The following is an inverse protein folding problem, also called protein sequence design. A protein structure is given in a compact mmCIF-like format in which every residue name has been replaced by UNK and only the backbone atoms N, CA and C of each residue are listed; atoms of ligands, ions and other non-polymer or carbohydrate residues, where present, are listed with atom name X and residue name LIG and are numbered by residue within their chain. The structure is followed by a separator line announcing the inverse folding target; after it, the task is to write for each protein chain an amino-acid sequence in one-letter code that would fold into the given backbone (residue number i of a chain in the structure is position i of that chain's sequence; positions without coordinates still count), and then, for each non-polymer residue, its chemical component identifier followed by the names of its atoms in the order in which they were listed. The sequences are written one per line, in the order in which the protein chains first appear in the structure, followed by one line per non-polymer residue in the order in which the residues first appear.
data_IF_651586860971
#
_entry.id   IF_651586860971
#
_cell.length_a   1.000
_cell.length_b   1.000
_cell.length_c   1.000
_cell.angle_alpha   90.00
_cell.angle_beta   90.00
_cell.angle_gamma   90.00
#
_symmetry.space_group_name_H-M   'P 1'
#
loop_
_entity.id
_entity.type
_entity.pdbx_description
1 polymer ?
#
# COMPACT_ATOMS: atom_id res chain seq x y z
N UNK A 1 10.12 -15.82 0.72
CA UNK A 1 9.38 -14.91 -0.17
C UNK A 1 8.72 -15.93 -1.30
N UNK A 2 7.47 -15.71 -1.75
CA UNK A 2 6.76 -16.94 -2.18
C UNK A 2 6.58 -16.60 -3.72
N UNK A 3 7.86 -16.07 -4.26
CA UNK A 3 8.43 -16.11 -5.53
C UNK A 3 7.02 -14.56 -6.20
N UNK A 4 6.70 -13.70 -5.59
CA UNK A 4 6.15 -12.00 -6.00
C UNK A 4 6.69 -11.37 -6.14
N UNK A 5 7.01 -10.49 -6.94
CA UNK A 5 7.58 -9.31 -7.28
C UNK A 5 6.85 -8.25 -6.62
N UNK A 6 7.39 -7.69 -5.19
CA UNK A 6 6.76 -6.83 -4.56
C UNK A 6 7.53 -5.51 -4.87
N UNK A 7 6.63 -4.56 -4.70
CA UNK A 7 7.82 -3.04 -4.70
C UNK A 7 6.68 -2.30 -3.80
N UNK A 8 7.39 -1.14 -2.87
CA UNK A 8 6.40 -0.17 -1.77
C UNK A 8 6.75 0.92 -2.77
N UNK A 9 5.02 1.42 -2.54
CA UNK A 9 5.44 2.82 -3.13
C UNK A 9 4.60 4.00 -2.06
N UNK A 10 5.49 5.38 -2.45
CA UNK A 10 4.95 5.84 -1.05
C UNK A 10 4.65 7.46 -2.11
N UNK A 11 3.20 8.28 -1.56
CA UNK A 11 3.06 9.35 -2.76
C UNK A 11 4.19 10.39 -2.73
N UNK A 12 4.72 10.66 -1.20
CA UNK A 12 5.88 11.42 -1.02
C UNK A 12 6.62 11.03 0.43
N UNK A 13 7.88 11.93 0.15
CA UNK A 13 8.76 11.79 1.33
C UNK A 13 8.40 11.05 2.56
N UNK A 14 9.23 10.49 3.48
CA UNK A 14 9.39 10.31 4.82
C UNK A 14 10.03 10.71 5.90
N UNK A 15 9.91 10.57 6.89
CA UNK A 15 11.21 11.33 8.08
C UNK A 15 12.39 10.17 7.78
N UNK A 16 14.10 10.79 7.84
CA UNK A 16 14.82 9.91 7.45
C UNK A 16 15.11 9.19 8.56
N UNK A 17 14.68 9.14 9.98
CA UNK A 17 14.98 7.84 10.57
C UNK A 17 14.53 6.52 10.05
N UNK A 18 13.42 6.62 9.51
CA UNK A 18 12.75 5.27 8.81
C UNK A 18 13.42 4.65 7.86
N UNK A 19 14.64 5.61 7.10
CA UNK A 19 15.59 4.75 6.64
C UNK A 19 16.42 3.80 6.95
N UNK A 20 16.40 3.77 8.23
CA UNK A 20 17.18 2.51 8.97
C UNK A 20 16.41 1.28 9.08
N UNK A 21 15.23 1.19 8.73
CA UNK A 21 14.19 -0.07 8.15
C UNK A 21 14.60 -0.80 6.82
N UNK A 22 14.62 -2.37 7.43
CA UNK A 22 14.62 -3.10 6.32
C UNK A 22 13.81 -2.66 5.14
N UNK A 23 14.67 -2.85 3.89
CA UNK A 23 13.29 -2.09 2.92
C UNK A 23 13.21 -1.06 2.33
N UNK A 24 14.05 -0.29 3.55
CA UNK A 24 13.58 1.11 3.31
C UNK A 24 14.14 2.14 2.57
N UNK A 25 15.08 1.35 1.91
CA UNK A 25 15.90 2.05 0.50
C UNK A 25 15.54 1.47 -0.81
N UNK A 26 14.45 0.69 -0.42
CA UNK A 26 13.84 0.12 -1.91
C UNK A 26 12.85 0.83 -2.14
N UNK A 27 12.17 1.88 -1.39
CA UNK A 27 11.05 2.15 -1.18
C UNK A 27 10.92 3.20 -2.48
N UNK A 28 9.92 3.24 -3.56
CA UNK A 28 10.27 4.44 -4.63
C UNK A 28 9.33 5.72 -3.97
N UNK A 29 9.22 6.70 -4.09
CA UNK A 29 8.84 7.67 -3.75
C UNK A 29 8.21 8.69 -5.16
N UNK A 30 7.06 9.31 -5.46
CA UNK A 30 6.31 8.88 -6.50
C UNK A 30 7.00 10.70 -7.05
N UNK A 31 6.62 11.73 -6.01
CA UNK A 31 6.98 12.92 -6.16
C UNK A 31 8.58 13.38 -6.79
N UNK A 32 9.54 11.99 -6.60
CA UNK A 32 10.66 12.08 -6.83
C UNK A 32 11.18 11.16 -7.74
N UNK A 33 10.18 10.64 -7.71
CA UNK A 33 10.55 9.12 -9.32
C UNK A 33 9.20 9.04 -10.26
N UNK A 34 8.60 9.65 -10.22
CA UNK A 34 7.26 9.81 -10.83
C UNK A 34 7.44 8.70 -12.09
N UNK A 35 8.21 8.90 -12.92
CA UNK A 35 7.93 8.05 -14.35
C UNK A 35 8.66 6.56 -13.99
N UNK A 36 9.44 6.71 -13.17
CA UNK A 36 9.92 5.05 -12.36
C UNK A 36 8.57 4.44 -11.94
N UNK A 37 7.68 5.16 -11.19
CA UNK A 37 6.55 4.67 -10.52
C UNK A 37 5.64 4.67 -11.22
N UNK A 38 5.31 4.90 -12.46
CA UNK A 38 4.65 4.94 -13.65
C UNK A 38 5.17 3.17 -14.30
N UNK A 39 6.28 3.44 -14.41
CA UNK A 39 6.70 1.87 -15.37
C UNK A 39 6.73 0.95 -14.78
N UNK A 40 6.76 1.11 -12.84
CA UNK A 40 6.64 -0.04 -12.04
C UNK A 40 5.38 -0.76 -11.96
N UNK A 41 4.06 0.46 -11.70
CA UNK A 41 2.73 0.34 -11.46
C UNK A 41 2.11 -0.19 -12.62
N UNK A 42 2.54 0.08 -14.05
CA UNK A 42 1.90 -0.26 -14.77
C UNK A 42 2.29 -1.73 -15.38
N UNK A 43 2.98 -2.57 -14.51
CA UNK A 43 3.44 -4.02 -14.48
C UNK A 43 2.85 -5.09 -13.61
N UNK A 44 2.36 -3.94 -12.65
CA UNK A 44 1.66 -4.71 -11.63
C UNK A 44 0.26 -5.12 -11.68
N UNK A 45 -0.54 -6.18 -11.21
CA UNK A 45 -1.61 -7.04 -11.11
C UNK A 45 -2.37 -7.16 -9.59
N UNK A 46 -1.65 -6.88 -8.90
CA UNK A 46 -2.42 -6.09 -7.37
C UNK A 46 -1.69 -5.44 -6.80
N UNK A 47 -2.43 -4.59 -6.23
CA UNK A 47 -2.33 -3.58 -5.42
C UNK A 47 -2.94 -3.64 -3.98
N UNK A 48 -1.46 -3.57 -3.09
CA UNK A 48 -2.33 -3.40 -1.22
C UNK A 48 -2.05 -2.40 -1.30
N UNK A 49 -3.84 -1.36 -0.70
CA UNK A 49 -3.57 -0.24 -0.54
C UNK A 49 -3.35 -0.36 1.34
N UNK A 50 -2.58 0.45 2.24
CA UNK A 50 -2.03 0.19 3.51
C UNK A 50 -2.17 1.53 4.29
N UNK A 51 -3.05 1.78 5.07
CA UNK A 51 -3.10 3.04 6.07
C UNK A 51 -3.98 4.22 5.44
N UNK A 52 -4.78 3.82 4.06
CA UNK A 52 -5.77 4.90 3.64
C UNK A 52 -6.80 4.26 3.09
N UNK A 53 -7.61 4.98 2.94
CA UNK A 53 -9.14 4.68 2.24
C UNK A 53 -9.99 5.16 1.31
N UNK A 54 -9.23 6.57 0.78
CA UNK A 54 -9.28 6.70 -0.26
C UNK A 54 -8.26 7.19 -1.43
N UNK A 55 -8.26 7.49 -2.46
CA UNK A 55 -6.95 7.14 -3.81
C UNK A 55 -6.41 9.26 -3.61
N UNK A 56 -7.68 9.94 -3.23
CA UNK A 56 -7.17 11.69 -3.08
C UNK A 56 -6.13 11.48 -2.07
N UNK A 57 -5.89 10.28 -0.96
CA UNK A 57 -5.01 10.26 0.45
C UNK A 57 -3.63 10.05 -0.34
N UNK A 58 -3.18 9.53 -1.42
CA UNK A 58 -1.93 9.63 -2.43
C UNK A 58 -2.09 10.30 -3.41
N UNK A 59 -2.49 11.51 -2.92
CA UNK A 59 -2.52 12.87 -4.44
C UNK A 59 -2.81 12.36 -6.20
N UNK A 60 -1.59 13.18 -6.09
CA UNK A 60 -1.41 12.61 -8.10
C UNK A 60 -0.93 11.00 -8.55
N UNK A 61 -0.15 10.32 -7.83
CA UNK A 61 -0.06 8.92 -7.37
C UNK A 61 -1.85 7.93 -7.23
N UNK A 62 -2.83 9.01 -6.82
CA UNK A 62 -3.73 8.09 -7.06
C UNK A 62 -4.46 8.48 -8.02
N UNK A 63 -4.57 9.17 -9.09
CA UNK A 63 -5.44 9.31 -10.23
C UNK A 63 -4.70 8.88 -11.63
N UNK A 64 -3.14 8.45 -10.92
CA UNK A 64 -2.97 7.39 -12.30
C UNK A 64 -3.40 5.77 -11.82
N UNK A 65 -3.17 5.59 -10.13
CA UNK A 65 -3.61 4.41 -9.97
C UNK A 65 -5.05 3.93 -10.26
N UNK A 66 -5.66 4.81 -9.82
CA UNK A 66 -7.59 4.82 -10.30
C UNK A 66 -7.46 3.65 -11.85
N UNK A 67 -7.06 4.09 -12.67
CA UNK A 67 -6.69 3.44 -14.03
C UNK A 67 -6.56 2.36 -14.46
N UNK A 68 -5.44 1.63 -13.55
CA UNK A 68 -4.47 0.49 -13.62
C UNK A 68 -5.69 -0.99 -13.59
N UNK A 69 -5.34 -1.53 -14.42
CA UNK A 69 -6.11 -3.19 -14.35
C UNK A 69 -5.21 -3.62 -13.22
N UNK A 70 -5.54 -4.85 -12.41
CA UNK A 70 -5.45 -5.36 -11.62
C UNK A 70 -6.21 -5.25 -10.18
N UNK A 71 -6.10 -6.76 -9.50
CA UNK A 71 -6.97 -6.84 -7.91
C UNK A 71 -6.32 -5.81 -6.86
N UNK A 72 -7.38 -5.18 -6.29
CA UNK A 72 -7.36 -4.43 -5.40
C UNK A 72 -7.46 -4.59 -3.75
N UNK A 73 -7.12 -4.39 -2.32
CA UNK A 73 -7.00 -5.29 -1.80
C UNK A 73 -6.73 -3.34 -0.67
N UNK A 74 -8.00 -3.45 -0.08
CA UNK A 74 -7.61 -2.12 1.26
C UNK A 74 -7.35 -3.01 2.59
N UNK A 75 -6.29 -2.44 3.16
CA UNK A 75 -6.15 -3.26 5.08
C UNK A 75 -6.07 -1.30 5.62
N UNK A 76 -6.80 -1.00 6.24
CA UNK A 76 -7.20 0.13 6.87
C UNK A 76 -8.21 0.31 8.08
N UNK A 77 -7.40 1.08 8.97
CA UNK A 77 -8.30 1.34 10.03
C UNK A 77 -8.95 2.80 10.51
N UNK A 78 -8.62 3.75 9.26
CA UNK A 78 -10.05 4.74 9.28
C UNK A 78 -11.40 5.09 9.06
N UNK A 79 -11.50 5.92 9.33
CA UNK A 79 -13.50 6.04 9.43
C UNK A 79 -13.33 5.98 8.17
N UNK A 80 -14.91 5.95 7.72
CA UNK A 80 -15.28 6.39 6.53
C UNK A 80 -14.44 5.88 5.32
N UNK A 81 -14.37 4.46 4.22
CA UNK A 81 -13.56 4.04 3.63
C UNK A 81 -14.27 4.34 2.22
N UNK A 82 -13.78 4.54 1.64
CA UNK A 82 -14.19 5.02 -0.07
C UNK A 82 -14.20 3.43 -0.86
N UNK A 83 -15.20 3.53 -1.87
CA UNK A 83 -15.08 2.40 -2.34
C UNK A 83 -13.64 2.05 -3.87
N UNK A 84 -12.47 2.07 -2.63
CA UNK A 84 -11.01 1.65 -3.61
C UNK A 84 -10.92 0.17 -4.22
N UNK A 85 -11.23 -0.16 -3.84
CA UNK A 85 -10.69 -1.67 -3.42
C UNK A 85 -12.18 -2.97 -3.71
N UNK A 86 -11.19 -3.96 -4.47
CA UNK A 86 -11.97 -5.21 -4.73
C UNK A 86 -12.67 -5.70 -3.54
N UNK A 87 -11.55 -5.97 -2.35
CA UNK A 87 -11.35 -6.50 -0.98
C UNK A 87 -11.23 -5.30 0.05
N UNK A 88 -11.72 -5.46 1.00
CA UNK A 88 -11.68 -3.94 2.16
C UNK A 88 -11.33 -4.87 3.31
N UNK A 89 -10.25 -4.59 4.13
CA UNK A 89 -10.37 -4.81 5.51
C UNK A 89 -10.54 -3.66 6.52
N UNK A 90 -11.69 -3.58 7.04
CA UNK A 90 -11.59 -2.05 7.49
C UNK A 90 -12.29 -2.18 9.04
N UNK A 91 -11.18 -2.15 10.06
CA UNK A 91 -11.58 -2.01 11.28
C UNK A 91 -11.47 -0.46 11.89
N UNK A 92 -12.21 -0.14 12.50
CA UNK A 92 -11.50 1.34 12.77
C UNK A 92 -11.16 1.41 14.29
N UNK A 93 -11.85 0.36 15.14
CA UNK A 93 -11.29 -0.13 16.32
C UNK A 93 -9.87 -0.62 16.71
N UNK A 94 -9.31 -0.67 15.77
CA UNK A 94 -7.82 -0.95 15.70
C UNK A 94 -6.82 -0.07 15.87
N UNK A 95 -5.75 -0.28 16.64
CA UNK A 95 -5.02 0.42 17.24
C UNK A 95 -4.30 1.25 15.88
N UNK A 96 -3.66 0.65 14.97
CA UNK A 96 -2.74 0.66 13.80
C UNK A 96 -3.42 -0.69 12.48
N UNK A 97 -3.21 -0.02 11.36
CA UNK A 97 -2.67 -0.52 10.17
C UNK A 97 -1.61 -1.77 10.56
N UNK A 98 -0.57 -2.01 10.97
CA UNK A 98 0.51 -2.43 11.52
C UNK A 98 0.00 -3.66 12.01
N UNK A 99 -1.44 -3.63 12.83
CA UNK A 99 -1.81 -4.66 13.89
C UNK A 99 -2.49 -5.46 12.60
N UNK A 100 -3.13 -4.80 11.95
CA UNK A 100 -4.06 -5.12 11.00
C UNK A 100 -3.14 -6.23 9.95
N UNK A 101 -2.13 -5.41 9.76
CA UNK A 101 -1.23 -6.44 8.53
C UNK A 101 -0.89 -7.56 9.59
N UNK A 102 -0.40 -7.17 10.52
CA UNK A 102 -0.21 -8.89 11.41
C UNK A 102 -0.94 -10.04 11.39
N UNK A 103 -2.45 -9.45 11.94
CA UNK A 103 -3.57 -10.01 12.08
C UNK A 103 -3.89 -10.76 10.90
N UNK A 104 -3.92 -9.72 9.70
CA UNK A 104 -3.75 -10.75 8.20
C UNK A 104 -3.32 -11.56 8.07
N UNK A 105 -1.73 -11.64 7.95
CA UNK A 105 -0.19 -12.57 7.88
C UNK A 105 -0.62 -13.75 9.11
N UNK A 106 -1.09 -13.76 10.59
CA UNK A 106 -1.20 -14.59 10.77
C UNK A 106 -2.54 -15.87 10.56
N UNK A 107 -3.47 -14.78 10.03
CA UNK A 107 -4.81 -15.66 9.46
C UNK A 107 -4.86 -16.36 8.54
N UNK A 108 -3.93 -16.74 7.28
CA UNK A 108 -3.37 -17.38 6.49
C UNK A 108 -2.65 -17.98 6.55
N UNK A 109 -2.29 -18.00 8.13
CA UNK A 109 -0.82 -19.72 8.41
C UNK A 109 0.50 -19.07 8.20
N UNK A 110 0.41 -17.65 7.78
CA UNK A 110 2.15 -17.54 7.52
C UNK A 110 2.76 -16.72 8.71
N UNK A 111 3.26 -17.34 9.68
CA UNK A 111 3.97 -16.50 10.89
C UNK A 111 3.57 -17.76 11.87
N UNK A 112 3.51 -18.75 11.75
CA UNK A 112 3.69 -19.54 12.99
C UNK A 112 5.13 -20.18 12.63
#
# INVERSE_FOLDING_TARGET
QHGHTVHVLFPSEFPEEFEALPGAADILIWDIHTEECKQVLSKKNLFIFLDFNALSRIDKMGDYVRNLPGKRIMIDHHLYPDQIADYMYSEPEASSTCEMVYRFIAGIGDGQ
#
